data_IF_086891443164
#
_entry.id   IF_086891443164
#
_cell.length_a   1.000
_cell.length_b   1.000
_cell.length_c   1.000
_cell.angle_alpha   90.00
_cell.angle_beta   90.00
_cell.angle_gamma   90.00
#
_symmetry.space_group_name_H-M   'P 1'
#
loop_
_entity.id
_entity.type
_entity.pdbx_description
1 polymer ?
#
# COMPACT_ATOMS: atom_id res chain seq x y z
N UNK A 1 6.05 -31.10 -8.25
CA UNK A 1 5.36 -30.56 -9.62
C UNK A 1 4.18 -31.84 -10.08
N UNK A 2 3.77 -32.66 -9.48
CA UNK A 2 2.40 -33.46 -9.80
C UNK A 2 1.28 -33.03 -8.93
N UNK A 3 1.72 -32.48 -7.87
CA UNK A 3 0.51 -32.10 -6.92
C UNK A 3 -0.05 -30.87 -7.31
N UNK A 4 0.83 -30.46 -7.79
CA UNK A 4 0.22 -28.44 -8.30
C UNK A 4 -0.61 -29.25 -9.89
N UNK A 5 -0.35 -30.41 -10.35
CA UNK A 5 -1.00 -30.70 -11.82
C UNK A 5 -2.37 -30.98 -11.19
N UNK A 6 -2.04 -31.62 -10.37
CA UNK A 6 -3.65 -32.90 -9.42
C UNK A 6 -4.23 -31.23 -9.37
N UNK A 7 -3.81 -30.34 -8.52
CA UNK A 7 -4.96 -29.31 -8.08
C UNK A 7 -5.28 -28.81 -9.24
N UNK A 8 -4.47 -28.39 -10.69
CA UNK A 8 -4.74 -27.84 -11.47
C UNK A 8 -6.16 -28.42 -12.00
N UNK A 9 -6.28 -29.71 -12.29
CA UNK A 9 -7.41 -30.28 -12.63
C UNK A 9 -8.80 -30.23 -11.40
N UNK A 10 -8.38 -29.94 -10.09
CA UNK A 10 -10.23 -29.53 -10.03
C UNK A 10 -10.05 -28.31 -9.28
N UNK A 11 -9.16 -27.10 -9.66
CA UNK A 11 -9.24 -25.77 -9.55
C UNK A 11 -8.08 -24.89 -10.03
N UNK A 12 -8.60 -24.58 -11.16
CA UNK A 12 -7.87 -24.04 -12.45
C UNK A 12 -7.69 -22.33 -11.75
N UNK A 13 -8.08 -21.97 -11.06
CA UNK A 13 -7.94 -20.54 -9.91
C UNK A 13 -6.98 -20.45 -8.81
N UNK A 14 -7.00 -21.12 -8.03
CA UNK A 14 -6.43 -21.40 -6.74
C UNK A 14 -4.98 -20.94 -7.23
N UNK A 15 -4.44 -19.65 -6.17
CA UNK A 15 -3.05 -19.46 -6.48
C UNK A 15 -2.10 -20.59 -6.01
N UNK A 16 -0.88 -20.83 -6.76
CA UNK A 16 -0.02 -21.45 -6.49
C UNK A 16 0.98 -21.00 -6.09
N UNK A 17 2.05 -20.93 -4.99
CA UNK A 17 3.07 -20.25 -5.38
C UNK A 17 4.55 -21.22 -4.43
N UNK A 18 5.02 -21.96 -5.19
CA UNK A 18 5.97 -22.26 -4.78
C UNK A 18 7.12 -22.32 -4.21
N UNK A 19 7.19 -23.00 -3.03
CA UNK A 19 8.91 -22.27 -2.09
C UNK A 19 9.54 -23.52 -1.94
N UNK A 20 10.62 -23.67 -2.78
CA UNK A 20 11.45 -24.41 -3.05
C UNK A 20 13.26 -23.74 -2.66
N UNK A 21 14.11 -25.15 -2.71
CA UNK A 21 15.45 -24.28 -2.72
C UNK A 21 16.28 -24.99 -4.01
N UNK A 22 15.33 -25.26 -5.01
CA UNK A 22 16.17 -25.73 -6.48
C UNK A 22 15.67 -24.45 -7.31
N UNK A 23 16.07 -24.44 -8.33
CA UNK A 23 15.33 -23.38 -9.39
C UNK A 23 15.32 -23.99 -10.48
N UNK A 24 15.83 -25.24 -10.44
CA UNK A 24 15.63 -25.89 -11.58
C UNK A 24 13.48 -26.30 -12.01
N UNK A 25 12.95 -26.03 -10.96
CA UNK A 25 11.80 -26.13 -11.48
C UNK A 25 10.77 -25.08 -11.56
N UNK A 26 11.42 -23.68 -11.75
CA UNK A 26 10.60 -22.42 -12.19
C UNK A 26 10.41 -22.56 -13.81
N UNK A 27 10.70 -23.23 -14.56
CA UNK A 27 10.61 -23.39 -15.75
C UNK A 27 9.17 -24.45 -15.65
N UNK A 28 8.71 -25.50 -15.04
CA UNK A 28 8.02 -26.53 -15.00
C UNK A 28 6.90 -25.03 -13.90
N UNK A 29 6.95 -24.49 -13.24
CA UNK A 29 6.21 -23.57 -12.44
C UNK A 29 5.58 -22.75 -13.51
N UNK A 30 6.17 -22.57 -14.30
CA UNK A 30 4.97 -21.81 -15.72
C UNK A 30 4.03 -22.99 -16.35
N UNK A 31 4.34 -23.96 -16.66
CA UNK A 31 3.22 -25.02 -16.87
C UNK A 31 2.10 -25.53 -16.48
N UNK A 32 2.05 -25.08 -15.13
CA UNK A 32 0.93 -25.23 -14.18
C UNK A 32 0.37 -23.51 -13.76
N UNK A 33 0.72 -22.84 -14.82
CA UNK A 33 0.11 -21.08 -13.90
C UNK A 33 0.55 -21.04 -12.68
N UNK A 34 1.78 -21.26 -12.45
CA UNK A 34 2.11 -20.92 -10.90
C UNK A 34 1.75 -19.45 -10.88
N UNK A 35 1.49 -18.93 -9.76
CA UNK A 35 1.04 -17.36 -9.17
C UNK A 35 2.73 -16.37 -8.67
N UNK A 36 3.89 -17.65 -8.28
CA UNK A 36 4.94 -17.00 -7.79
C UNK A 36 5.82 -18.29 -7.58
N UNK A 37 7.04 -17.69 -7.46
CA UNK A 37 8.32 -18.69 -7.24
C UNK A 37 8.55 -18.21 -6.22
N UNK A 38 9.10 -18.52 -5.24
CA UNK A 38 10.47 -18.26 -4.04
C UNK A 38 11.44 -19.16 -3.43
N UNK A 39 12.57 -19.11 -3.80
CA UNK A 39 13.75 -19.50 -3.40
C UNK A 39 14.43 -19.51 -2.13
N UNK A 40 14.19 -20.69 -1.40
CA UNK A 40 14.75 -20.93 0.27
C UNK A 40 16.36 -20.45 -0.12
N UNK A 41 16.79 -19.62 1.03
CA UNK A 41 15.92 -18.94 2.44
C UNK A 41 14.89 -18.37 1.53
N UNK A 42 13.82 -17.99 2.22
CA UNK A 42 12.88 -16.69 1.80
C UNK A 42 12.95 -15.63 2.94
N UNK A 43 13.75 -14.33 2.05
CA UNK A 43 13.62 -13.60 2.92
C UNK A 43 12.17 -12.72 3.02
N UNK A 44 11.48 -12.22 4.67
CA UNK A 44 10.58 -11.71 4.67
C UNK A 44 10.03 -10.46 3.26
N UNK A 45 10.99 -9.62 2.81
CA UNK A 45 10.51 -8.92 2.09
C UNK A 45 10.53 -9.21 0.74
N UNK A 46 10.96 -10.17 0.45
CA UNK A 46 11.37 -10.96 -1.31
C UNK A 46 9.56 -11.72 -1.17
N UNK A 47 9.08 -12.08 -0.13
CA UNK A 47 7.72 -12.95 0.38
C UNK A 47 6.91 -11.93 0.19
N UNK A 48 6.72 -11.20 1.10
CA UNK A 48 5.91 -9.62 0.91
C UNK A 48 5.43 -9.05 -0.22
N UNK A 49 6.52 -8.97 -1.01
CA UNK A 49 6.79 -8.35 -2.26
C UNK A 49 5.97 -9.52 -3.70
N UNK A 50 6.33 -10.75 -3.28
CA UNK A 50 5.66 -11.87 -4.22
C UNK A 50 4.05 -11.81 -3.36
N UNK A 51 3.82 -11.85 -2.10
CA UNK A 51 2.20 -11.88 -1.84
C UNK A 51 1.97 -10.54 -2.48
N UNK A 52 2.10 -9.49 -2.52
CA UNK A 52 1.69 -8.03 -3.04
C UNK A 52 0.86 -8.13 -4.16
N UNK A 53 2.29 -8.50 -4.78
CA UNK A 53 2.22 -8.78 -6.73
C UNK A 53 0.97 -9.61 -6.93
N UNK A 54 0.88 -10.70 -6.49
CA UNK A 54 -0.10 -11.69 -6.29
C UNK A 54 -1.33 -11.03 -6.00
N UNK A 55 -1.99 -10.82 -4.93
CA UNK A 55 -2.84 -9.69 -4.95
C UNK A 55 -3.42 -8.75 -5.40
N UNK A 56 -2.63 -8.09 -6.13
CA UNK A 56 -2.52 -6.65 -7.28
C UNK A 56 -3.16 -7.24 -8.72
N UNK A 57 -2.51 -8.62 -9.31
CA UNK A 57 -2.92 -9.07 -10.09
C UNK A 57 -4.46 -9.72 -10.04
N UNK A 58 -4.69 -10.80 -8.83
CA UNK A 58 -5.08 -11.39 -8.86
C UNK A 58 -7.19 -11.17 -8.50
N UNK A 59 -6.76 -10.47 -7.42
CA UNK A 59 -7.88 -10.06 -6.54
C UNK A 59 -7.64 -8.03 -6.01
N UNK A 60 -7.73 -7.48 -7.68
CA UNK A 60 -7.99 -6.29 -7.50
C UNK A 60 -8.50 -5.38 -6.57
N UNK A 61 -9.73 -6.15 -6.23
CA UNK A 61 -10.80 -5.84 -4.92
C UNK A 61 -10.35 -5.74 -3.76
N UNK A 62 -9.16 -6.64 -4.00
CA UNK A 62 -8.48 -6.51 -1.86
C UNK A 62 -7.33 -5.84 -2.49
N UNK A 63 -7.22 -4.70 -3.07
CA UNK A 63 -6.21 -3.69 -2.90
C UNK A 63 -6.14 -3.12 -1.45
N UNK A 64 -5.25 -3.03 -0.32
CA UNK A 64 -5.00 -1.94 0.58
C UNK A 64 -6.33 -0.36 -0.15
N UNK A 65 -7.36 -0.53 0.82
CA UNK A 65 -8.16 0.39 0.29
C UNK A 65 -8.78 1.12 1.96
N UNK A 66 -8.95 2.79 1.94
CA UNK A 66 -9.74 2.94 3.09
C UNK A 66 -11.36 3.45 2.55
N UNK A 67 -12.15 2.57 3.64
CA UNK A 67 -13.53 2.98 3.69
C UNK A 67 -13.93 3.60 4.16
N UNK A 68 -14.79 5.01 3.01
CA UNK A 68 -14.90 5.97 3.56
C UNK A 68 -16.81 6.20 3.73
N UNK A 69 -17.50 6.16 4.56
CA UNK A 69 -18.97 5.95 4.55
C UNK A 69 -19.11 7.41 4.51
N UNK A 70 -20.24 7.89 3.66
CA UNK A 70 -20.69 8.93 3.98
C UNK A 70 -22.42 9.13 4.03
N UNK A 71 -22.58 9.20 4.92
CA UNK A 71 -24.50 8.58 5.33
C UNK A 71 -24.76 7.36 5.41
N UNK A 72 -25.46 6.99 4.10
CA UNK A 72 -25.62 5.62 3.65
C UNK A 72 -25.20 5.01 2.48
N UNK A 73 -24.07 5.81 1.42
CA UNK A 73 -23.16 5.36 0.86
C UNK A 73 -21.70 5.23 1.60
N UNK A 74 -21.20 3.88 1.14
CA UNK A 74 -19.77 3.52 1.05
C UNK A 74 -19.29 3.53 0.02
N UNK A 75 -17.88 4.08 0.06
CA UNK A 75 -16.81 3.76 -0.87
C UNK A 75 -15.71 3.32 -0.76
N UNK A 76 -14.76 2.38 -1.16
CA UNK A 76 -13.71 2.48 -1.21
C UNK A 76 -12.79 3.00 -1.90
N UNK A 77 -11.58 3.79 -1.29
CA UNK A 77 -10.81 4.28 -1.83
C UNK A 77 -9.51 3.46 -1.64
N UNK A 78 -8.85 3.32 -3.05
CA UNK A 78 -7.40 2.38 -3.08
C UNK A 78 -6.55 3.48 -2.62
N UNK A 79 -5.79 3.10 -1.67
CA UNK A 79 -4.58 3.42 -0.81
C UNK A 79 -3.72 4.26 -2.23
N UNK A 80 -3.60 3.85 -3.39
CA UNK A 80 -2.57 3.98 -4.36
C UNK A 80 -3.31 5.30 -4.78
N UNK A 81 -4.35 5.95 -4.64
CA UNK A 81 -5.30 6.99 -4.85
C UNK A 81 -5.06 7.88 -3.99
N UNK A 82 -4.95 7.71 -2.66
CA UNK A 82 -4.65 8.63 -1.68
C UNK A 82 -2.84 9.55 -1.96
N UNK A 83 -3.35 10.71 -1.86
CA UNK A 83 -2.16 11.61 -2.10
C UNK A 83 -2.11 11.70 -0.41
N UNK A 84 -2.71 12.91 0.16
CA UNK A 84 -3.22 13.20 1.67
C UNK A 84 -4.25 12.84 2.56
N UNK A 85 -4.24 12.99 3.54
CA UNK A 85 -5.12 13.18 4.29
C UNK A 85 -4.86 14.31 5.35
N UNK A 86 -6.41 15.28 5.49
CA UNK A 86 -5.99 16.66 6.19
C UNK A 86 -7.18 16.56 7.40
N UNK A 87 -6.89 16.89 8.65
CA UNK A 87 -7.88 17.36 9.31
C UNK A 87 -8.67 18.49 9.17
N UNK A 88 -9.97 18.66 9.32
CA UNK A 88 -10.84 20.25 9.23
C UNK A 88 -11.64 20.02 10.07
N UNK A 89 -11.59 20.63 10.72
CA UNK A 89 -12.42 20.73 12.15
C UNK A 89 -13.44 19.62 12.88
N UNK A 90 -14.10 18.96 12.28
CA UNK A 90 -15.25 17.84 12.37
C UNK A 90 -14.71 16.86 11.43
N UNK A 91 -14.20 17.03 10.28
CA UNK A 91 -14.12 15.90 9.19
C UNK A 91 -12.86 15.89 8.81
N UNK A 92 -12.59 14.96 8.50
CA UNK A 92 -10.99 14.52 7.37
C UNK A 92 -11.44 14.25 5.80
N UNK A 93 -10.84 15.56 5.35
CA UNK A 93 -10.30 15.73 3.97
C UNK A 93 -9.52 14.57 3.56
N UNK A 94 -9.93 13.67 2.47
CA UNK A 94 -8.52 12.71 1.68
C UNK A 94 -8.89 13.38 0.21
N UNK A 95 -7.79 13.84 -0.15
CA UNK A 95 -6.92 14.07 -1.53
C UNK A 95 -6.64 13.36 -2.53
N UNK A 96 -7.04 12.69 -3.07
CA UNK A 96 -6.39 11.72 -4.15
C UNK A 96 -5.68 12.43 -5.69
N UNK A 97 -5.04 11.86 -6.37
CA UNK A 97 -4.17 12.20 -7.37
C UNK A 97 -4.92 12.63 -8.43
N UNK A 98 -6.03 11.98 -8.76
CA UNK A 98 -6.89 12.43 -9.82
C UNK A 98 -7.62 13.46 -9.57
N UNK A 99 -7.42 14.02 -8.60
CA UNK A 99 -7.79 15.71 -8.59
C UNK A 99 -9.29 15.21 -7.86
N UNK A 100 -9.63 14.08 -7.30
CA UNK A 100 -10.73 14.14 -6.18
C UNK A 100 -10.45 14.20 -4.82
N UNK A 101 -11.41 14.62 -4.22
CA UNK A 101 -11.24 14.87 -3.18
C UNK A 101 -12.84 14.29 -1.94
N UNK A 102 -12.42 13.33 -1.00
CA UNK A 102 -13.92 13.12 -0.42
C UNK A 102 -13.79 14.05 1.22
N UNK A 103 -15.03 13.94 1.72
CA UNK A 103 -15.08 14.45 3.07
C UNK A 103 -15.87 13.51 3.56
N UNK A 104 -15.05 12.57 5.60
CA UNK A 104 -15.64 12.01 5.89
C UNK A 104 -15.84 12.95 7.52
N UNK A 105 -17.11 12.22 8.22
CA UNK A 105 -17.11 12.50 9.45
C UNK A 105 -16.50 11.36 10.54
N UNK A 106 -14.77 11.58 10.41
CA UNK A 106 -14.09 11.28 11.24
C UNK A 106 -13.06 11.95 11.95
N UNK A 107 -12.21 11.29 13.08
CA UNK A 107 -11.20 12.23 13.54
C UNK A 107 -9.93 11.62 12.64
N UNK A 108 -8.64 12.32 12.50
CA UNK A 108 -7.61 11.53 12.05
C UNK A 108 -6.72 10.71 12.40
N UNK A 109 -6.89 10.40 13.74
CA UNK A 109 -6.38 9.11 14.53
C UNK A 109 -7.13 7.79 14.63
N UNK A 110 -8.28 8.06 14.32
CA UNK A 110 -9.20 6.96 13.66
C UNK A 110 -9.17 6.46 12.10
N UNK A 111 -8.71 7.39 11.20
CA UNK A 111 -8.10 7.05 9.47
C UNK A 111 -6.85 6.79 9.75
N UNK A 112 -5.95 6.78 10.87
CA UNK A 112 -4.72 6.87 11.19
C UNK A 112 -4.36 4.95 11.44
N UNK A 113 -5.37 4.86 11.92
CA UNK A 113 -5.49 3.35 12.39
C UNK A 113 -6.02 2.22 11.82
N UNK A 114 -7.16 2.89 10.84
CA UNK A 114 -7.38 2.28 9.53
C UNK A 114 -6.19 2.14 8.32
N UNK A 115 -5.56 2.73 7.94
CA UNK A 115 -4.34 2.78 7.58
C UNK A 115 -2.91 1.88 7.64
N UNK A 116 -3.47 0.69 7.05
CA UNK A 116 -2.23 -0.62 7.01
C UNK A 116 -1.21 0.16 6.56
N UNK A 117 0.45 -0.59 7.09
CA UNK A 117 1.44 -0.37 5.83
C UNK A 117 2.05 0.61 6.17
N UNK A 118 3.58 1.07 5.89
CA UNK A 118 4.38 1.98 5.89
C UNK A 118 4.57 3.25 4.68
N UNK A 119 3.50 2.99 3.88
CA UNK A 119 3.34 4.09 3.21
C UNK A 119 2.84 5.87 3.78
N UNK A 120 1.99 5.27 4.94
CA UNK A 120 1.26 6.46 5.39
C UNK A 120 2.22 7.07 6.77
N UNK A 121 2.55 8.42 6.65
CA UNK A 121 3.20 8.91 7.10
C UNK A 121 2.33 10.13 8.14
N UNK A 122 2.40 10.16 9.23
CA UNK A 122 1.55 11.17 10.06
C UNK A 122 2.88 12.24 10.56
N UNK A 123 2.77 13.44 9.69
CA UNK A 123 4.00 14.53 9.61
C UNK A 123 3.86 15.76 11.02
N UNK A 124 2.15 15.55 11.09
CA UNK A 124 1.58 16.93 12.10
C UNK A 124 0.24 16.21 12.52
N UNK A 125 -0.32 17.20 13.38
CA UNK A 125 -1.34 17.05 14.01
C UNK A 125 -2.44 17.02 13.39
N UNK A 126 -2.63 17.61 12.05
CA UNK A 126 -3.50 17.80 11.27
C UNK A 126 -3.76 16.87 9.60
N UNK A 127 -2.20 16.06 9.18
CA UNK A 127 -1.75 15.88 8.60
C UNK A 127 -1.09 14.59 8.61
N UNK A 128 -1.88 13.64 7.31
CA UNK A 128 -0.99 12.58 7.57
C UNK A 128 -0.71 12.10 5.81
N UNK A 129 0.49 11.87 5.06
CA UNK A 129 0.99 12.00 3.76
C UNK A 129 0.97 10.54 3.25
N UNK A 130 0.80 9.89 1.73
CA UNK A 130 1.58 9.33 1.07
C UNK A 130 2.43 9.39 0.92
N UNK A 131 3.85 8.79 0.84
CA UNK A 131 5.31 8.88 0.48
C UNK A 131 5.34 8.76 -0.48
N UNK A 132 4.45 7.86 -1.02
CA UNK A 132 4.90 7.92 -2.95
C UNK A 132 4.51 9.06 -4.00
N UNK A 133 3.91 10.00 -3.00
CA UNK A 133 3.76 11.29 -3.56
C UNK A 133 4.34 12.47 -3.54
N UNK A 134 5.16 12.17 -2.29
CA UNK A 134 5.94 13.40 -1.84
C UNK A 134 7.26 13.45 -3.02
N UNK A 135 7.25 14.64 -3.51
CA UNK A 135 8.21 15.22 -4.67
C UNK A 135 9.54 15.98 -4.30
N UNK A 136 8.93 16.28 -3.45
CA UNK A 136 10.53 17.18 -2.16
C UNK A 136 9.74 16.86 -0.49
N UNK A 137 11.11 16.70 -0.26
CA UNK A 137 11.14 17.03 1.37
C UNK A 137 12.20 17.80 2.01
N UNK A 138 11.74 19.26 1.96
CA UNK A 138 13.07 20.32 2.52
C UNK A 138 12.29 20.78 3.70
N UNK A 139 11.84 21.87 4.03
CA UNK A 139 10.94 23.09 5.41
C UNK A 139 9.71 21.77 5.52
N UNK A 140 8.85 21.76 4.31
CA UNK A 140 7.92 20.85 4.34
C UNK A 140 7.70 19.97 3.45
N UNK A 141 6.96 19.34 3.37
CA UNK A 141 6.43 17.81 2.06
C UNK A 141 5.84 18.80 1.04
N UNK A 142 6.13 18.75 0.08
CA UNK A 142 5.78 18.99 -1.57
C UNK A 142 5.32 17.91 -2.39
N UNK A 143 3.74 18.33 -2.11
CA UNK A 143 3.28 16.64 -2.83
C UNK A 143 3.08 16.79 -4.53
N UNK A 144 2.79 15.31 -5.18
CA UNK A 144 2.95 15.60 -6.10
C UNK A 144 2.00 16.77 -7.38
N UNK A 145 0.65 17.10 -6.67
CA UNK A 145 0.10 18.38 -6.68
C UNK A 145 0.14 19.30 -6.93
N UNK A 146 1.80 19.63 -6.22
CA UNK A 146 2.18 21.35 -5.44
C UNK A 146 1.46 21.86 -4.07
N UNK A 147 0.87 21.15 -3.86
CA UNK A 147 0.48 21.40 -2.30
C UNK A 147 1.53 21.07 -1.20
N UNK A 148 1.49 22.02 -0.48
CA UNK A 148 2.43 22.18 0.57
C UNK A 148 2.00 21.57 2.08
N UNK A 149 3.19 20.74 2.42
CA UNK A 149 1.98 20.27 3.93
C UNK A 149 3.27 20.31 4.96
N UNK A 150 3.03 21.01 5.86
CA UNK A 150 4.26 21.43 6.76
C UNK A 150 4.53 20.10 8.15
N UNK A 151 5.66 20.05 8.10
CA UNK A 151 6.39 18.94 8.78
C UNK A 151 6.33 19.39 10.23
N UNK A 152 5.59 18.91 11.67
CA UNK A 152 6.03 19.35 12.83
C UNK A 152 7.75 19.46 13.33
N UNK A 153 7.69 20.80 13.80
CA UNK A 153 8.99 21.44 13.80
C UNK A 153 9.97 20.38 14.78
N UNK A 154 9.48 20.55 15.94
CA UNK A 154 10.26 19.48 16.85
C UNK A 154 10.46 17.76 16.43
N UNK A 155 9.63 17.40 15.62
CA UNK A 155 10.11 15.97 15.00
C UNK A 155 10.86 15.54 13.44
N UNK A 156 10.78 17.13 13.04
CA UNK A 156 10.94 17.21 11.93
C UNK A 156 12.03 16.22 11.52
N UNK A 157 13.34 15.95 12.14
CA UNK A 157 14.66 15.31 11.50
C UNK A 157 14.39 13.75 11.47
N UNK A 158 13.20 13.26 12.35
CA UNK A 158 12.39 11.95 12.68
C UNK A 158 11.54 12.09 11.85
N UNK A 159 10.85 12.98 11.53
CA UNK A 159 9.76 12.53 10.15
C UNK A 159 10.34 12.63 9.02
N UNK A 160 11.13 13.25 8.82
CA UNK A 160 12.04 13.33 7.00
C UNK A 160 13.14 11.93 7.34
N UNK A 161 13.75 11.36 8.16
CA UNK A 161 14.47 9.94 8.42
C UNK A 161 13.10 9.28 7.79
N UNK A 162 12.46 8.65 8.55
CA UNK A 162 11.24 8.24 8.37
C UNK A 162 10.88 7.98 6.53
N UNK A 163 10.91 9.12 6.10
CA UNK A 163 10.73 9.37 4.83
C UNK A 163 11.96 8.69 4.07
N UNK A 164 12.76 9.12 4.03
CA UNK A 164 14.02 8.59 3.29
C UNK A 164 14.44 7.31 3.74
N UNK A 165 14.40 6.65 4.72
CA UNK A 165 13.97 5.40 4.84
C UNK A 165 12.88 4.33 4.15
N UNK A 166 12.11 4.78 4.15
CA UNK A 166 11.27 4.36 3.34
C UNK A 166 11.44 4.68 1.53
N UNK A 167 11.95 5.48 0.90
CA UNK A 167 12.38 5.65 -0.11
C UNK A 167 13.74 4.89 -0.47
N UNK A 168 14.53 4.66 0.42
CA UNK A 168 15.57 3.54 0.28
C UNK A 168 15.04 1.96 0.05
N UNK A 169 14.68 1.90 0.66
CA UNK A 169 13.53 0.00 0.54
C UNK A 169 12.91 -0.03 -0.67
N UNK A 170 12.13 1.04 -1.19
CA UNK A 170 11.38 0.97 -2.36
C UNK A 170 11.62 1.72 -3.79
#
# INVERSE_FOLDING_TARGET
>A
MEAARQIRRWDQRVALIFLTASREFAVEGYSVGASGYLLKPVEQETFEEALNRFFAERYPRLRRSLLVVNGSAGRRIAYDDIMYIESRRMNVRIVCCHGTEHSIRKKLDEVQEELSGCRFLRCNRSYIVNMDYITDADEDFTMENGDRIPIKVREKKQIRKRYFDYMMKN
#
